data_IF_127014115580
#
_entry.id   IF_127014115580
#
_cell.length_a   1.000
_cell.length_b   1.000
_cell.length_c   1.000
_cell.angle_alpha   90.00
_cell.angle_beta   90.00
_cell.angle_gamma   90.00
#
_symmetry.space_group_name_H-M   'P 1'
#
loop_
_entity.id
_entity.type
_entity.pdbx_description
1 polymer ?
#
# COMPACT_ATOMS: atom_id res chain seq x y z
N UNK A 1 24.88 20.11 -39.29
CA UNK A 1 25.13 19.59 -37.96
C UNK A 1 23.96 19.01 -37.52
N UNK A 2 24.33 18.23 -37.09
CA UNK A 2 22.88 17.36 -35.95
C UNK A 2 22.96 17.88 -34.83
N UNK A 3 21.51 18.64 -34.96
CA UNK A 3 21.10 19.23 -33.42
C UNK A 3 21.83 18.33 -31.93
N UNK A 4 21.53 17.06 -32.11
CA UNK A 4 21.83 15.78 -31.09
C UNK A 4 23.18 15.89 -30.84
N UNK A 5 24.64 16.23 -31.79
CA UNK A 5 25.83 16.28 -31.57
C UNK A 5 26.07 17.91 -30.10
N UNK A 6 25.28 18.92 -30.93
CA UNK A 6 25.25 20.12 -30.52
C UNK A 6 24.70 20.11 -28.95
N UNK A 7 23.68 19.79 -28.79
CA UNK A 7 23.51 19.11 -27.45
C UNK A 7 24.41 18.48 -26.29
N UNK A 8 24.68 17.47 -26.82
CA UNK A 8 25.53 16.51 -26.04
C UNK A 8 26.90 17.35 -25.69
N UNK A 9 27.71 18.74 -26.55
CA UNK A 9 28.79 19.38 -26.60
C UNK A 9 27.93 20.25 -25.55
N UNK A 10 27.08 20.64 -25.20
CA UNK A 10 26.72 21.91 -23.78
C UNK A 10 26.71 21.66 -23.04
N UNK A 11 26.13 19.96 -23.14
CA UNK A 11 25.81 19.49 -21.30
C UNK A 11 27.59 19.32 -20.96
N UNK A 12 28.45 18.64 -22.10
CA UNK A 12 29.69 18.32 -21.58
C UNK A 12 30.57 19.44 -21.28
N UNK A 13 30.43 20.57 -21.85
CA UNK A 13 30.82 22.40 -21.67
C UNK A 13 30.53 22.51 -20.35
N UNK A 14 29.16 22.47 -20.05
CA UNK A 14 29.02 23.05 -18.40
C UNK A 14 28.64 21.85 -17.44
N UNK A 15 29.46 20.98 -17.37
CA UNK A 15 29.33 19.60 -16.60
C UNK A 15 29.07 19.79 -15.09
N UNK A 16 29.26 20.54 -14.38
CA UNK A 16 29.01 20.79 -13.24
C UNK A 16 27.19 21.49 -13.13
N UNK A 17 26.68 21.84 -13.88
CA UNK A 17 25.32 21.96 -13.96
C UNK A 17 24.22 21.17 -14.83
N UNK A 18 24.90 20.38 -15.50
CA UNK A 18 24.26 19.16 -16.24
C UNK A 18 24.23 18.29 -14.81
N UNK A 19 25.43 17.81 -14.25
CA UNK A 19 24.99 16.88 -13.06
C UNK A 19 23.80 17.22 -12.21
N UNK A 20 23.79 18.74 -12.09
CA UNK A 20 22.97 19.44 -10.85
C UNK A 20 21.82 19.00 -11.57
N UNK A 21 21.60 19.31 -12.53
CA UNK A 21 19.94 18.89 -13.04
C UNK A 21 19.54 17.52 -13.60
N UNK A 22 20.76 16.29 -13.69
CA UNK A 22 20.78 15.07 -13.30
C UNK A 22 19.94 14.43 -12.28
N UNK A 23 20.67 15.22 -11.11
CA UNK A 23 20.84 14.80 -9.73
C UNK A 23 18.86 15.45 -9.83
N UNK A 24 18.53 16.23 -9.78
CA UNK A 24 17.22 16.85 -9.73
C UNK A 24 16.34 16.01 -9.98
N UNK A 25 16.40 15.51 -11.42
CA UNK A 25 15.69 14.37 -12.21
C UNK A 25 15.57 13.11 -11.30
N UNK A 26 16.37 12.95 -10.98
CA UNK A 26 17.15 11.52 -10.33
C UNK A 26 16.25 11.19 -9.09
N UNK A 27 16.49 12.59 -8.04
CA UNK A 27 16.13 12.83 -6.88
C UNK A 27 14.62 13.10 -7.12
N UNK A 28 14.11 13.67 -8.00
CA UNK A 28 12.42 13.38 -8.04
C UNK A 28 11.45 12.13 -8.59
N UNK A 29 12.29 11.62 -9.72
CA UNK A 29 11.88 9.82 -9.58
C UNK A 29 12.43 8.88 -8.89
N UNK A 30 13.59 9.39 -8.24
CA UNK A 30 13.94 8.61 -6.87
C UNK A 30 12.52 8.57 -5.81
N UNK A 31 12.36 9.76 -5.46
CA UNK A 31 11.10 10.43 -4.68
C UNK A 31 9.87 9.68 -5.22
N UNK A 32 9.47 9.92 -6.43
CA UNK A 32 7.85 9.30 -6.78
C UNK A 32 8.08 7.83 -6.55
N UNK A 33 9.41 6.91 -7.02
CA UNK A 33 9.28 5.64 -6.99
C UNK A 33 9.46 5.22 -5.77
N UNK A 34 10.34 5.83 -4.75
CA UNK A 34 10.03 4.95 -3.24
C UNK A 34 9.09 4.91 -3.00
N UNK A 35 8.22 6.29 -2.62
CA UNK A 35 6.91 6.92 -2.28
C UNK A 35 6.21 5.25 -3.08
N UNK A 36 6.12 5.47 -4.35
CA UNK A 36 5.09 4.41 -4.24
C UNK A 36 5.27 2.88 -3.97
N UNK A 37 6.40 2.81 -4.36
CA UNK A 37 6.78 1.30 -3.42
C UNK A 37 6.67 0.90 -1.97
N UNK A 38 7.21 1.82 -1.19
CA UNK A 38 6.54 2.00 0.14
C UNK A 38 5.75 1.81 0.71
N UNK A 39 4.84 2.81 0.01
CA UNK A 39 3.52 2.50 0.33
C UNK A 39 2.74 1.19 -0.13
N UNK A 40 3.01 0.72 -1.08
CA UNK A 40 1.96 -0.55 -1.56
C UNK A 40 2.76 -1.62 -0.56
N UNK A 41 4.08 -1.71 -0.32
CA UNK A 41 4.59 -2.31 0.77
C UNK A 41 4.02 -2.78 2.42
N UNK A 42 4.12 -1.27 2.89
CA UNK A 42 2.89 -0.57 4.03
C UNK A 42 1.44 -1.48 3.96
N UNK A 43 1.40 -0.99 2.58
CA UNK A 43 -0.58 -1.96 2.50
C UNK A 43 -0.65 -3.16 2.12
N UNK A 44 0.51 -3.87 1.68
CA UNK A 44 0.46 -5.42 1.84
C UNK A 44 0.51 -5.79 3.47
N UNK A 45 1.90 -5.38 3.93
CA UNK A 45 1.98 -5.79 5.57
C UNK A 45 0.74 -5.45 5.99
N UNK A 46 0.09 -4.49 5.75
CA UNK A 46 -1.14 -4.32 6.42
C UNK A 46 -2.19 -5.07 6.12
N UNK A 47 -2.74 -5.42 4.95
CA UNK A 47 -3.20 -6.50 4.36
C UNK A 47 -2.99 -8.27 4.91
N UNK A 48 -1.34 -8.69 5.18
CA UNK A 48 -1.30 -9.84 5.78
C UNK A 48 -1.51 -9.98 7.21
N UNK A 49 -0.92 -8.61 7.96
CA UNK A 49 -1.53 -8.64 9.02
C UNK A 49 -3.20 -8.94 9.41
N UNK A 50 -3.87 -8.64 8.64
CA UNK A 50 -5.57 -8.60 8.86
C UNK A 50 -5.69 -9.45 8.38
N UNK A 51 -5.22 -10.48 7.37
CA UNK A 51 -5.15 -11.83 6.75
C UNK A 51 -5.10 -12.70 8.40
N UNK A 52 -3.84 -12.44 8.76
CA UNK A 52 -3.63 -13.47 10.26
C UNK A 52 -4.15 -13.59 11.37
N UNK A 53 -5.00 -12.12 11.06
CA UNK A 53 -6.01 -11.73 12.18
C UNK A 53 -7.85 -12.02 12.19
N UNK A 54 -7.57 -11.95 11.02
CA UNK A 54 -9.22 -12.36 10.56
C UNK A 54 -9.67 -12.83 9.61
N UNK A 55 -8.54 -13.99 9.22
CA UNK A 55 -8.36 -14.68 7.95
C UNK A 55 -8.65 -14.37 6.70
N UNK A 56 -7.99 -15.12 5.64
CA UNK A 56 -7.72 -14.97 4.38
C UNK A 56 -8.95 -15.21 3.44
N UNK A 57 -10.27 -15.14 3.93
CA UNK A 57 -11.39 -15.21 3.06
C UNK A 57 -12.50 -13.73 2.99
N UNK A 58 -13.19 -13.81 2.01
CA UNK A 58 -14.33 -12.54 1.72
C UNK A 58 -15.76 -12.56 2.24
N UNK A 59 -16.15 -14.08 2.22
CA UNK A 59 -17.05 -13.91 2.55
C UNK A 59 -17.77 -15.09 3.28
N UNK A 60 -18.44 -15.54 4.60
CA UNK A 60 -18.50 -16.66 5.29
C UNK A 60 -20.23 -16.80 5.36
N UNK A 61 -20.82 -18.13 5.43
CA UNK A 61 -22.02 -18.15 5.36
C UNK A 61 -22.09 -19.55 6.83
N UNK A 62 -23.43 -19.92 7.64
CA UNK A 62 -23.35 -20.78 8.34
C UNK A 62 -24.52 -21.27 8.23
N UNK A 63 -24.90 -22.44 8.45
CA UNK A 63 -26.00 -23.16 8.46
C UNK A 63 -26.85 -23.79 6.74
N UNK A 64 -25.54 -24.14 6.31
CA UNK A 64 -25.61 -24.09 4.89
C UNK A 64 -25.19 -26.16 4.54
N UNK A 65 -26.44 -26.69 3.56
CA UNK A 65 -26.26 -27.49 3.30
C UNK A 65 -25.38 -28.34 1.79
N UNK A 66 -25.03 -29.37 1.88
CA UNK A 66 -23.84 -29.68 1.00
C UNK A 66 -24.18 -29.31 -0.69
N UNK A 67 -25.19 -29.32 -0.86
CA UNK A 67 -25.59 -28.96 -2.41
C UNK A 67 -25.43 -27.32 -2.53
N UNK A 68 -25.39 -26.57 -1.48
CA UNK A 68 -25.49 -25.07 -1.37
C UNK A 68 -23.67 -25.01 -1.16
N UNK A 69 -23.26 -25.58 -0.31
CA UNK A 69 -21.78 -25.27 -0.41
C UNK A 69 -21.30 -25.99 -1.73
N UNK A 70 -21.41 -26.88 -2.76
CA UNK A 70 -21.25 -27.51 -3.90
C UNK A 70 -21.41 -26.36 -4.88
N UNK A 71 -22.57 -25.47 -4.99
CA UNK A 71 -23.32 -24.37 -5.64
C UNK A 71 -21.95 -23.51 -5.90
N UNK A 72 -21.28 -22.88 -4.08
CA UNK A 72 -20.20 -21.67 -4.05
C UNK A 72 -19.45 -22.31 -4.93
N UNK A 73 -18.63 -23.57 -4.79
CA UNK A 73 -17.61 -24.47 -4.99
C UNK A 73 -17.67 -24.32 -6.55
N UNK A 74 -18.73 -24.46 -6.97
CA UNK A 74 -18.80 -24.49 -9.11
C UNK A 74 -19.09 -23.37 -9.11
N UNK A 75 -19.17 -22.01 -8.66
CA UNK A 75 -19.69 -21.08 -8.83
C UNK A 75 -18.40 -20.27 -9.94
N UNK A 76 -18.57 -19.87 -11.05
CA UNK A 76 -17.41 -19.24 -11.85
C UNK A 76 -16.33 -18.09 -10.94
N UNK A 77 -17.10 -17.52 -10.37
CA UNK A 77 -16.28 -16.57 -9.88
C UNK A 77 -15.68 -16.73 -8.13
N UNK A 78 -16.26 -18.01 -8.31
CA UNK A 78 -15.06 -18.87 -6.89
C UNK A 78 -13.73 -18.59 -6.91
N UNK A 79 -13.13 -18.94 -5.86
CA UNK A 79 -11.50 -19.29 -6.39
C UNK A 79 -11.29 -20.71 -5.22
N UNK A 80 -11.31 -20.59 -3.61
CA UNK A 80 -11.45 -21.07 -2.88
C UNK A 80 -12.77 -21.08 -2.31
N UNK A 81 -13.04 -22.75 -1.26
CA UNK A 81 -14.19 -22.58 -0.54
C UNK A 81 -13.52 -23.67 0.43
N UNK A 82 -13.71 -23.13 1.67
CA UNK A 82 -13.66 -24.19 2.99
C UNK A 82 -14.41 -24.24 3.52
N UNK A 83 -14.87 -25.37 4.41
CA UNK A 83 -16.22 -26.09 4.94
C UNK A 83 -15.50 -26.28 6.45
N UNK A 84 -16.82 -26.12 7.49
CA UNK A 84 -16.33 -26.44 8.68
C UNK A 84 -17.67 -26.73 9.59
N UNK A 85 -17.75 -27.95 9.78
CA UNK A 85 -18.78 -28.40 10.74
C UNK A 85 -18.74 -27.90 12.35
N UNK A 86 -19.71 -26.68 12.35
CA UNK A 86 -19.98 -26.76 13.66
C UNK A 86 -20.60 -27.73 15.09
N UNK A 87 -19.54 -28.37 16.04
CA UNK A 87 -20.07 -29.42 16.46
C UNK A 87 -20.91 -29.39 17.37
N UNK A 88 -20.48 -28.31 18.64
CA UNK A 88 -20.62 -27.78 19.56
C UNK A 88 -19.63 -27.27 20.58
N UNK A 89 -20.67 -27.14 21.87
CA UNK A 89 -19.46 -27.01 23.15
C UNK A 89 -19.70 -27.55 24.02
N UNK A 90 -17.80 -28.15 24.47
CA UNK A 90 -17.37 -28.71 25.28
C UNK A 90 -16.91 -27.81 26.66
N UNK A 91 -17.40 -28.17 27.48
CA UNK A 91 -16.79 -27.55 28.99
C UNK A 91 -15.27 -28.53 29.44
N UNK A 92 -14.47 -27.99 29.71
CA UNK A 92 -13.37 -28.44 30.28
C UNK A 92 -12.98 -28.79 31.62
N UNK A 93 -13.67 -27.20 31.80
CA UNK A 93 -13.84 -26.96 33.53
C UNK A 93 -15.01 -26.24 33.72
N UNK A 94 -15.55 -25.45 34.89
CA UNK A 94 -16.38 -24.46 34.49
C UNK A 94 -16.16 -23.38 34.09
N UNK A 95 -15.19 -23.18 34.22
CA UNK A 95 -14.91 -21.51 33.49
C UNK A 95 -14.02 -21.66 32.12
N UNK A 96 -13.80 -22.65 31.49
CA UNK A 96 -13.04 -23.22 30.46
C UNK A 96 -13.69 -23.76 29.41
N UNK A 97 -14.33 -23.13 28.40
CA UNK A 97 -14.62 -23.67 26.77
C UNK A 97 -14.14 -24.10 25.78
N UNK A 98 -14.50 -25.14 24.91
CA UNK A 98 -14.01 -25.13 24.01
C UNK A 98 -15.03 -25.69 23.09
N UNK A 99 -15.02 -24.63 21.60
CA UNK A 99 -15.61 -24.68 20.64
C UNK A 99 -14.90 -26.10 19.58
N UNK A 100 -15.56 -26.90 19.74
CA UNK A 100 -15.88 -28.47 18.53
C UNK A 100 -16.39 -28.00 17.15
N UNK A 101 -15.31 -27.94 16.61
CA UNK A 101 -15.59 -27.70 15.42
C UNK A 101 -14.78 -28.60 14.21
N UNK A 102 -15.55 -29.90 13.13
CA UNK A 102 -14.83 -30.29 11.89
C UNK A 102 -14.36 -29.03 10.46
N UNK A 103 -13.32 -28.80 10.72
CA UNK A 103 -12.75 -27.86 9.21
C UNK A 103 -12.17 -28.88 8.38
N UNK A 104 -12.53 -28.58 6.94
CA UNK A 104 -11.66 -29.26 5.76
C UNK A 104 -10.03 -28.54 6.16
N UNK A 105 -9.37 -29.04 5.29
CA UNK A 105 -8.04 -28.33 4.91
C UNK A 105 -8.34 -27.18 4.15
N UNK A 106 -8.76 -26.92 3.37
CA UNK A 106 -9.12 -25.36 3.02
C UNK A 106 -9.95 -24.25 3.53
N UNK A 107 -10.70 -24.69 4.61
CA UNK A 107 -10.98 -23.95 5.80
C UNK A 107 -9.81 -23.45 6.53
N UNK A 108 -8.74 -24.42 7.07
CA UNK A 108 -7.86 -24.20 8.10
C UNK A 108 -6.94 -23.08 7.23
N UNK A 109 -7.05 -23.28 5.86
CA UNK A 109 -6.23 -22.40 5.50
C UNK A 109 -6.50 -21.23 4.84
N UNK A 110 -7.27 -20.81 4.74
CA UNK A 110 -8.73 -19.63 4.98
C UNK A 110 -8.53 -18.74 6.26
N UNK A 111 -8.82 -19.36 7.09
CA UNK A 111 -8.80 -18.52 8.39
C UNK A 111 -7.40 -18.89 9.13
N UNK A 112 -6.09 -19.18 8.37
CA UNK A 112 -4.44 -19.32 8.58
C UNK A 112 -4.37 -19.72 10.27
N UNK A 113 -5.05 -21.42 10.07
CA UNK A 113 -5.37 -22.01 11.51
C UNK A 113 -3.36 -22.35 11.52
N UNK A 114 -2.66 -22.36 12.35
CA UNK A 114 -1.37 -22.69 11.89
C UNK A 114 -1.34 -24.16 13.34
N UNK A 115 -0.42 -24.74 13.41
CA UNK A 115 -0.25 -26.03 14.64
C UNK A 115 0.51 -25.53 14.97
N UNK A 116 1.15 -25.94 16.78
CA UNK A 116 2.55 -24.75 17.24
C UNK A 116 3.34 -26.65 17.38
N UNK A 117 2.56 -27.57 17.63
CA UNK A 117 2.85 -29.39 17.15
C UNK A 117 1.99 -30.39 17.07
N UNK A 118 2.73 -31.58 16.14
CA UNK A 118 1.50 -32.49 16.06
C UNK A 118 1.23 -31.91 14.08
N UNK A 119 0.21 -33.03 14.48
CA UNK A 119 -0.94 -32.91 13.09
C UNK A 119 -2.18 -32.59 13.41
N UNK A 120 -3.05 -31.98 12.38
CA UNK A 120 -4.83 -32.09 12.26
C UNK A 120 -5.16 -33.66 12.36
N UNK A 121 -6.65 -33.34 12.83
CA UNK A 121 -7.45 -34.79 13.17
C UNK A 121 -7.52 -35.15 11.46
N UNK A 122 -6.91 -36.70 11.24
CA UNK A 122 -7.46 -37.19 10.50
C UNK A 122 -8.49 -38.47 10.47
N UNK A 123 -8.34 -38.95 11.48
CA UNK A 123 -9.24 -40.40 12.01
C UNK A 123 -10.55 -39.83 13.25
N UNK A 124 -11.45 -40.11 13.56
CA UNK A 124 -12.52 -40.29 14.13
C UNK A 124 -11.73 -40.90 15.66
N UNK A 125 -12.34 -39.84 16.75
CA UNK A 125 -11.33 -39.70 18.32
C UNK A 125 -10.64 -38.99 18.06
N UNK A 126 -10.04 -38.59 17.41
CA UNK A 126 -8.72 -37.30 17.68
C UNK A 126 -9.22 -36.23 17.74
N UNK A 127 -8.23 -35.09 18.30
CA UNK A 127 -8.09 -33.80 18.36
C UNK A 127 -7.08 -32.98 18.37
N UNK A 128 -7.23 -32.08 17.96
CA UNK A 128 -6.26 -30.44 17.98
C UNK A 128 -6.72 -29.53 18.80
N UNK A 129 -5.96 -28.94 19.57
CA UNK A 129 -6.87 -27.95 20.64
C UNK A 129 -5.42 -27.28 21.52
N UNK A 130 -5.60 -25.84 21.50
CA UNK A 130 -4.75 -25.25 21.90
C UNK A 130 -4.65 -25.40 23.59
N UNK A 131 -2.71 -25.64 23.67
CA UNK A 131 -1.99 -25.83 24.75
C UNK A 131 -2.24 -25.19 26.20
N UNK A 132 -2.76 -24.25 26.02
CA UNK A 132 -2.78 -23.26 27.34
C UNK A 132 -3.98 -23.73 27.90
N UNK A 133 -5.19 -24.27 27.59
CA UNK A 133 -6.03 -25.01 27.92
C UNK A 133 -5.69 -26.45 28.96
N UNK A 134 -5.02 -27.09 28.54
CA UNK A 134 -4.48 -28.00 29.52
C UNK A 134 -3.81 -27.47 30.83
N UNK A 135 -2.76 -26.25 30.15
CA UNK A 135 -2.33 -25.93 31.61
C UNK A 135 -3.36 -24.98 33.09
N UNK A 136 -4.04 -24.25 32.32
CA UNK A 136 -5.02 -23.73 32.62
C UNK A 136 -5.63 -24.85 33.54
N UNK A 137 -6.64 -26.18 33.14
CA UNK A 137 -6.73 -27.29 33.74
C UNK A 137 -6.63 -28.06 34.22
N UNK A 138 -4.97 -27.97 34.57
CA UNK A 138 -4.23 -28.95 35.42
C UNK A 138 -4.51 -30.29 35.12
N UNK A 139 -4.20 -30.13 33.76
CA UNK A 139 -4.02 -32.00 32.82
C UNK A 139 -2.61 -31.73 32.15
N UNK A 140 -2.06 -32.77 32.14
CA UNK A 140 -0.79 -32.99 31.57
C UNK A 140 -0.73 -32.37 30.24
N UNK A 141 -0.69 -31.38 29.52
CA UNK A 141 -0.15 -31.33 27.87
C UNK A 141 0.76 -32.35 26.80
N UNK A 142 0.08 -33.69 26.99
CA UNK A 142 0.99 -34.28 26.00
C UNK A 142 0.00 -35.00 24.55
N UNK A 143 1.21 -34.83 23.61
CA UNK A 143 0.44 -35.75 22.35
C UNK A 143 0.60 -37.04 22.53
N UNK A 144 -0.89 -37.39 22.50
CA UNK A 144 -1.40 -39.20 22.54
C UNK A 144 -2.30 -38.94 24.09
N UNK A 145 -2.01 -38.00 24.79
CA UNK A 145 -3.15 -37.92 26.02
C UNK A 145 -4.71 -38.07 25.50
N UNK A 146 -5.15 -39.01 26.36
CA UNK A 146 -6.91 -39.06 26.38
C UNK A 146 -7.50 -38.06 26.49
N UNK A 147 -8.47 -37.41 26.57
CA UNK A 147 -9.20 -36.33 27.17
C UNK A 147 -10.81 -36.44 26.97
N UNK A 148 -11.60 -36.80 28.08
CA UNK A 148 -12.44 -37.06 28.51
C UNK A 148 -12.94 -35.25 27.80
N UNK A 149 -14.27 -35.65 26.92
CA UNK A 149 -14.95 -34.11 26.88
C UNK A 149 -16.29 -34.29 27.05
N UNK A 150 -17.48 -33.56 27.21
CA UNK A 150 -18.73 -33.36 27.45
C UNK A 150 -19.36 -32.57 26.56
N UNK A 151 -19.48 -33.04 25.56
CA UNK A 151 -19.75 -31.94 24.21
C UNK A 151 -21.18 -31.36 24.42
N UNK A 152 -21.63 -30.38 24.13
CA UNK A 152 -23.17 -30.10 24.20
C UNK A 152 -23.78 -29.58 23.28
N UNK A 153 -24.54 -30.40 22.53
CA UNK A 153 -25.09 -29.69 21.44
C UNK A 153 -26.10 -29.44 20.98
N UNK A 154 -26.38 -28.34 20.25
CA UNK A 154 -27.90 -27.74 20.21
C UNK A 154 -28.80 -28.72 19.31
N UNK A 155 -29.85 -28.80 20.26
CA UNK A 155 -31.09 -29.95 19.22
C UNK A 155 -32.19 -28.81 19.36
N UNK A 156 -33.04 -28.79 18.43
CA UNK A 156 -34.12 -28.29 17.94
C UNK A 156 -35.26 -29.56 17.74
N UNK A 157 -36.08 -29.46 19.28
CA UNK A 157 -37.13 -30.86 19.34
C UNK A 157 -38.18 -30.05 18.26
N UNK A 158 -38.62 -31.40 18.18
CA UNK A 158 -40.28 -31.19 17.08
C UNK A 158 -41.15 -30.48 17.68
N UNK A 159 -40.98 -29.47 18.64
CA UNK A 159 -41.72 -28.98 19.15
C UNK A 159 -41.57 -26.89 18.64
N UNK A 160 -40.04 -26.96 18.15
CA UNK A 160 -39.63 -25.50 17.69
C UNK A 160 -38.65 -25.11 19.19
N UNK A 161 -38.53 -26.21 20.08
CA UNK A 161 -37.63 -25.63 21.37
C UNK A 161 -36.40 -26.20 21.07
N UNK A 162 -35.14 -24.74 21.31
CA UNK A 162 -33.84 -25.74 21.58
C UNK A 162 -33.91 -26.19 23.10
N UNK A 163 -33.00 -27.52 22.74
CA UNK A 163 -32.70 -28.44 24.00
C UNK A 163 -30.91 -28.40 23.49
N UNK A 164 -30.75 -28.77 24.82
CA UNK A 164 -29.18 -29.20 24.31
C UNK A 164 -29.09 -30.38 25.08
N UNK A 165 -28.54 -31.43 24.17
CA UNK A 165 -27.81 -33.07 24.58
C UNK A 165 -26.53 -32.74 24.66
N UNK A 166 -26.31 -33.50 25.57
CA UNK A 166 -24.55 -33.95 26.61
C UNK A 166 -24.52 -34.87 25.73
N UNK A 167 -23.26 -34.83 24.65
CA UNK A 167 -22.56 -36.15 24.65
C UNK A 167 -21.03 -36.53 25.18
N UNK A 168 -20.86 -37.65 26.04
CA UNK A 168 -19.36 -37.88 26.61
C UNK A 168 -18.32 -38.65 25.56
N UNK A 169 -17.63 -38.10 24.92
CA UNK A 169 -16.64 -38.41 23.99
C UNK A 169 -14.82 -38.40 25.00
N UNK A 170 -14.58 -39.49 24.19
CA UNK A 170 -12.94 -39.08 24.54
C UNK A 170 -12.05 -38.93 23.52
N UNK A 171 -11.55 -38.16 23.26
CA UNK A 171 -10.81 -37.70 22.07
C UNK A 171 -9.08 -37.71 23.17
N UNK A 172 -8.71 -38.37 21.40
CA UNK A 172 -6.95 -38.71 21.68
C UNK A 172 -6.35 -37.34 21.16
N UNK A 173 -5.62 -36.43 22.03
CA UNK A 173 -4.85 -35.30 21.27
C UNK A 173 -3.51 -35.41 20.22
N UNK A 174 -3.71 -34.97 19.26
CA UNK A 174 -2.56 -35.63 18.18
C UNK A 174 -2.46 -34.37 17.79
N UNK A 175 -2.20 -32.67 18.25
CA UNK A 175 -1.76 -32.01 17.91
C UNK A 175 -2.57 -30.71 19.02
N UNK A 176 -1.70 -29.32 18.84
CA UNK A 176 -1.67 -28.12 19.59
C UNK A 176 -2.02 -26.99 18.65
N UNK A 177 -3.01 -26.64 18.58
CA UNK A 177 -3.24 -25.22 17.24
C UNK A 177 -2.27 -23.91 18.43
N UNK A 178 -1.86 -23.06 17.25
CA UNK A 178 -1.32 -21.73 17.86
C UNK A 178 -2.53 -21.18 18.51
N UNK A 179 -1.77 -20.27 20.24
CA UNK A 179 -2.70 -19.92 21.11
C UNK A 179 -3.16 -18.45 20.68
N UNK A 180 -4.50 -18.37 20.07
CA UNK A 180 -5.27 -17.01 20.21
C UNK A 180 -5.63 -16.46 21.35
N UNK A 181 -4.90 -15.29 21.53
CA UNK A 181 -4.53 -14.22 22.83
C UNK A 181 -6.18 -13.68 23.25
N UNK A 182 -7.53 -13.64 22.27
CA UNK A 182 -8.52 -13.36 22.32
C UNK A 182 -9.09 -14.56 23.08
N UNK A 183 -9.29 -16.22 22.92
CA UNK A 183 -9.56 -17.03 23.51
C UNK A 183 -8.87 -17.18 24.46
N UNK A 184 -7.74 -16.62 24.87
CA UNK A 184 -7.49 -17.06 26.33
C UNK A 184 -8.01 -15.92 27.12
N UNK A 185 -8.16 -14.51 27.16
CA UNK A 185 -9.16 -13.62 27.56
C UNK A 185 -10.35 -14.19 27.99
N UNK A 186 -10.69 -14.98 27.16
CA UNK A 186 -12.20 -15.68 26.95
C UNK A 186 -12.33 -16.82 28.21
N UNK A 187 -11.24 -17.29 28.69
CA UNK A 187 -11.48 -19.02 28.52
C UNK A 187 -12.11 -19.67 27.68
N UNK A 188 -11.85 -19.22 26.52
CA UNK A 188 -12.60 -19.71 24.85
C UNK A 188 -11.51 -20.28 24.64
N UNK A 189 -11.87 -21.69 23.63
CA UNK A 189 -10.40 -22.02 22.53
C UNK A 189 -11.11 -22.82 21.63
N UNK A 190 -10.66 -22.86 20.35
CA UNK A 190 -11.65 -23.41 19.39
C UNK A 190 -10.69 -25.23 19.77
N UNK A 191 -11.13 -26.02 19.33
CA UNK A 191 -10.71 -27.10 19.15
C UNK A 191 -11.27 -28.09 17.57
N UNK A 192 -10.46 -28.99 17.23
CA UNK A 192 -10.74 -29.46 15.99
C UNK A 192 -10.78 -30.80 15.61
N UNK A 193 -11.75 -31.34 15.55
CA UNK A 193 -11.90 -33.24 15.07
C UNK A 193 -12.06 -33.22 13.75
N UNK A 194 -11.89 -34.81 13.60
CA UNK A 194 -12.37 -34.95 12.30
C UNK A 194 -13.70 -35.14 11.31
N UNK A 195 -14.30 -34.67 10.29
CA UNK A 195 -15.31 -34.22 9.54
C UNK A 195 -16.13 -35.82 9.39
N UNK A 196 -15.53 -37.17 10.19
CA UNK A 196 -16.29 -38.12 10.23
C UNK A 196 -16.46 -38.14 11.75
N UNK A 197 -16.13 -37.87 12.37
CA UNK A 197 -16.49 -37.84 14.17
C UNK A 197 -17.13 -36.88 14.22
N UNK A 198 -17.45 -35.55 13.14
CA UNK A 198 -18.32 -34.48 13.36
C UNK A 198 -19.90 -35.44 13.20
N UNK A 199 -19.90 -36.15 12.18
CA UNK A 199 -21.09 -36.96 11.10
C UNK A 199 -21.29 -37.94 12.71
N UNK A 200 -20.67 -38.56 12.90
CA UNK A 200 -21.55 -39.84 14.73
C UNK A 200 -21.81 -38.52 15.42
N UNK A 201 -21.40 -37.55 15.65
CA UNK A 201 -21.95 -36.74 16.59
C UNK A 201 -23.12 -35.98 16.72
N UNK A 202 -23.03 -35.74 15.15
CA UNK A 202 -24.56 -35.34 14.75
C UNK A 202 -25.95 -36.10 14.74
N UNK A 203 -25.89 -37.40 14.29
CA UNK A 203 -26.37 -38.16 14.16
C UNK A 203 -27.27 -38.10 12.66
N UNK A 204 -25.86 -37.90 11.90
CA UNK A 204 -25.96 -37.59 10.49
C UNK A 204 -26.58 -36.32 9.70
N UNK A 205 -26.98 -35.36 10.94
CA UNK A 205 -27.68 -34.06 10.68
C UNK A 205 -26.52 -32.90 10.47
N UNK A 206 -25.71 -32.37 9.30
CA UNK A 206 -24.82 -32.08 9.27
C UNK A 206 -24.75 -31.09 8.06
N UNK A 207 -24.71 -29.52 9.11
CA UNK A 207 -24.72 -28.10 8.17
C UNK A 207 -23.33 -27.56 8.21
N UNK A 208 -23.13 -27.23 7.51
CA UNK A 208 -21.91 -26.55 7.00
C UNK A 208 -21.27 -25.05 7.62
N UNK A 209 -20.54 -24.71 7.92
CA UNK A 209 -20.23 -22.76 7.96
C UNK A 209 -18.79 -23.15 6.75
N UNK A 210 -19.85 -22.25 5.59
CA UNK A 210 -18.97 -22.17 4.57
C UNK A 210 -17.72 -20.74 4.43
N UNK A 211 -16.94 -20.59 4.16
CA UNK A 211 -15.62 -19.74 3.96
C UNK A 211 -15.34 -19.69 2.53
N UNK A 212 -15.75 -18.80 1.34
CA UNK A 212 -14.84 -18.22 0.24
C UNK A 212 -14.35 -17.28 0.04
N UNK A 213 -13.22 -17.44 -0.92
CA UNK A 213 -12.89 -16.29 -1.88
C UNK A 213 -13.00 -16.14 -3.22
N UNK A 214 -12.88 -15.10 -3.75
CA UNK A 214 -13.29 -14.96 -5.20
C UNK A 214 -12.17 -14.67 -6.26
N UNK A 215 -11.94 -14.98 -7.28
CA UNK A 215 -11.20 -14.76 -8.46
C UNK A 215 -10.46 -13.17 -8.69
N UNK A 216 -9.18 -13.38 -8.67
CA UNK A 216 -8.85 -11.70 -8.94
C UNK A 216 -9.36 -10.98 -9.70
N UNK A 217 -9.78 -11.24 -10.79
CA UNK A 217 -10.50 -11.04 -12.41
C UNK A 217 -11.73 -10.18 -11.82
N UNK A 218 -12.54 -10.44 -10.97
CA UNK A 218 -13.61 -10.07 -10.69
C UNK A 218 -13.32 -9.08 -9.22
N UNK A 219 -14.41 -8.02 -9.37
CA UNK A 219 -14.39 -7.03 -8.22
C UNK A 219 -14.75 -7.94 -6.82
N UNK A 220 -14.33 -8.10 -5.47
CA UNK A 220 -15.07 -8.83 -4.45
C UNK A 220 -16.94 -8.87 -4.19
N UNK A 221 -17.15 -7.61 -4.16
CA UNK A 221 -18.67 -7.56 -4.07
C UNK A 221 -19.61 -7.45 -4.89
N UNK A 222 -19.13 -7.73 -6.14
CA UNK A 222 -20.26 -8.08 -7.30
C UNK A 222 -20.15 -9.50 -7.39
N UNK A 223 -18.87 -10.05 -6.78
CA UNK A 223 -18.87 -11.80 -6.90
C UNK A 223 -19.25 -12.08 -5.75
N UNK A 224 -19.31 -11.80 -4.51
CA UNK A 224 -20.40 -12.20 -3.27
C UNK A 224 -21.61 -11.98 -3.45
N UNK A 225 -21.95 -10.43 -4.26
CA UNK A 225 -23.72 -10.55 -4.24
C UNK A 225 -24.07 -11.56 -5.53
N UNK A 226 -23.56 -11.98 -6.03
CA UNK A 226 -24.00 -13.05 -7.86
C UNK A 226 -23.92 -14.12 -6.69
N UNK A 227 -23.17 -14.79 -6.38
CA UNK A 227 -22.93 -15.93 -5.18
C UNK A 227 -24.10 -16.08 -4.40
N UNK A 228 -24.57 -15.11 -3.88
CA UNK A 228 -25.46 -15.00 -2.93
C UNK A 228 -26.74 -14.75 -3.85
N UNK A 229 -27.40 -14.41 -4.66
CA UNK A 229 -28.10 -15.17 -5.23
C UNK A 229 -28.04 -16.36 -5.91
N UNK A 230 -27.18 -16.76 -6.34
CA UNK A 230 -27.09 -18.03 -7.03
C UNK A 230 -27.67 -19.13 -5.94
N UNK A 231 -27.61 -18.72 -4.46
CA UNK A 231 -27.68 -19.62 -3.81
C UNK A 231 -29.32 -19.24 -3.10
N UNK A 232 -30.05 -18.09 -3.65
CA UNK A 232 -31.04 -17.82 -3.06
C UNK A 232 -30.90 -16.82 -1.61
N UNK A 233 -30.04 -16.48 -0.97
CA UNK A 233 -29.77 -15.35 -0.14
C UNK A 233 -29.39 -14.04 -0.55
N UNK A 234 -30.13 -13.72 0.76
CA UNK A 234 -29.54 -12.27 0.75
C UNK A 234 -28.14 -11.63 1.46
N UNK A 235 -27.29 -11.28 0.65
CA UNK A 235 -25.69 -10.72 0.91
C UNK A 235 -25.51 -10.38 2.25
N UNK A 236 -26.34 -9.10 2.50
CA UNK A 236 -26.70 -8.63 3.69
C UNK A 236 -27.06 -9.60 4.81
N UNK A 237 -27.72 -10.42 4.85
CA UNK A 237 -28.27 -10.96 6.61
C UNK A 237 -27.90 -12.72 6.62
N UNK A 238 -27.80 -12.49 5.55
CA UNK A 238 -27.32 -14.52 5.50
C UNK A 238 -25.51 -14.70 5.23
N UNK A 239 -24.95 -13.63 5.06
CA UNK A 239 -23.29 -13.69 4.43
C UNK A 239 -22.81 -12.97 5.69
N UNK A 240 -22.28 -13.18 6.34
CA UNK A 240 -20.98 -12.56 7.01
C UNK A 240 -19.24 -12.26 6.09
N UNK A 241 -19.32 -11.05 5.95
CA UNK A 241 -18.55 -10.62 5.02
C UNK A 241 -17.24 -10.11 5.91
N UNK A 242 -15.66 -10.14 5.44
CA UNK A 242 -14.91 -9.85 6.29
C UNK A 242 -14.45 -8.80 5.75
N UNK A 243 -15.26 -7.63 6.54
CA UNK A 243 -14.86 -6.34 5.80
C UNK A 243 -13.49 -5.67 6.27
N UNK A 244 -12.76 -5.61 7.39
CA UNK A 244 -11.44 -5.85 7.40
C UNK A 244 -10.55 -5.75 6.33
N UNK A 245 -10.80 -7.38 5.56
CA UNK A 245 -9.78 -7.63 4.59
C UNK A 245 -10.74 -6.91 3.21
N UNK A 246 -11.88 -6.47 3.05
CA UNK A 246 -12.09 -5.99 1.82
C UNK A 246 -12.11 -4.51 1.87
N UNK A 247 -12.33 -4.18 2.95
CA UNK A 247 -11.47 -2.50 3.57
C UNK A 247 -9.82 -2.32 2.55
N UNK A 248 -9.39 -3.18 3.21
CA UNK A 248 -8.14 -3.16 2.75
C UNK A 248 -7.55 -3.33 1.41
N UNK A 249 -8.43 -4.20 0.73
CA UNK A 249 -8.39 -4.71 -0.34
C UNK A 249 -9.28 -3.30 -1.31
N UNK A 250 -9.75 -2.55 -0.97
CA UNK A 250 -10.71 -1.14 -1.57
C UNK A 250 -12.12 -1.57 -1.86
N UNK A 251 -12.12 -2.91 -1.08
CA UNK A 251 -13.80 -3.44 -2.28
C UNK A 251 -14.69 -3.53 -0.58
N UNK A 252 -14.67 -2.44 -0.38
CA UNK A 252 -15.50 -2.22 1.22
C UNK A 252 -17.02 -2.11 0.71
N UNK A 253 -18.23 -2.59 1.40
CA UNK A 253 -19.47 -2.02 1.11
C UNK A 253 -19.51 -1.00 0.94
N UNK A 254 -19.14 -0.05 1.31
CA UNK A 254 -19.71 1.51 1.79
C UNK A 254 -18.59 1.84 0.26
N UNK A 255 -19.25 1.98 -1.09
CA UNK A 255 -18.75 2.96 -2.16
C UNK A 255 -17.99 3.95 -1.80
N UNK A 256 -18.42 4.87 -0.60
CA UNK A 256 -17.78 6.28 -0.03
C UNK A 256 -16.38 5.78 0.71
N UNK A 257 -16.37 4.84 1.22
CA UNK A 257 -14.77 4.54 1.86
C UNK A 257 -13.78 4.09 0.67
N UNK A 258 -14.40 3.46 -0.50
CA UNK A 258 -13.57 3.43 -1.67
C UNK A 258 -13.31 4.46 -2.18
N UNK A 259 -13.85 5.35 -2.73
CA UNK A 259 -14.24 6.53 -3.42
C UNK A 259 -12.86 7.48 -2.64
N UNK A 260 -13.14 7.76 -0.82
CA UNK A 260 -12.28 8.23 -0.27
C UNK A 260 -11.25 7.79 -0.32
N UNK A 261 -10.43 6.20 -0.61
CA UNK A 261 -9.71 5.93 0.04
C UNK A 261 -8.68 6.12 -1.84
N UNK A 262 -9.25 6.19 -2.78
CA UNK A 262 -8.83 6.35 -4.20
C UNK A 262 -8.74 8.19 -4.27
N UNK A 263 -9.35 8.87 -3.77
CA UNK A 263 -9.05 10.53 -3.77
C UNK A 263 -7.79 10.92 -3.05
N UNK A 264 -7.75 10.73 -1.90
CA UNK A 264 -6.85 10.27 -1.17
C UNK A 264 -5.49 10.37 -1.97
N UNK A 265 -5.46 9.05 -2.89
CA UNK A 265 -4.18 8.56 -2.79
C UNK A 265 -3.89 9.56 -4.27
N UNK A 266 -5.26 9.92 -4.99
CA UNK A 266 -5.27 10.71 -6.43
C UNK A 266 -4.18 12.23 -5.90
N UNK A 267 -4.87 12.53 -4.65
CA UNK A 267 -4.82 14.14 -4.00
C UNK A 267 -3.02 14.12 -4.00
N UNK A 268 -2.34 13.02 -2.86
CA UNK A 268 -1.52 12.41 -3.01
C UNK A 268 -0.37 12.86 -4.32
N UNK A 269 -0.86 11.88 -5.01
CA UNK A 269 -0.15 11.60 -6.68
C UNK A 269 0.44 13.06 -7.18
N UNK A 270 -1.20 14.09 -6.86
CA UNK A 270 -1.09 15.05 -7.79
C UNK A 270 0.24 15.82 -6.73
N UNK A 271 -0.02 16.31 -5.74
CA UNK A 271 0.70 17.34 -4.88
C UNK A 271 2.12 16.41 -5.34
N UNK A 272 2.47 15.14 -5.41
CA UNK A 272 4.27 14.64 -5.39
C UNK A 272 4.55 15.32 -7.21
N UNK A 273 3.36 14.96 -8.23
CA UNK A 273 3.59 15.10 -9.72
C UNK A 273 4.25 16.88 -9.43
N UNK A 274 3.10 17.79 -8.79
CA UNK A 274 3.79 19.05 -8.63
C UNK A 274 4.86 19.72 -8.03
N UNK A 275 5.56 18.73 -7.38
CA UNK A 275 6.77 19.14 -6.66
C UNK A 275 7.77 18.56 -7.53
N UNK A 276 7.69 17.86 -8.03
CA UNK A 276 8.36 17.64 -8.57
C UNK A 276 8.75 18.47 -10.21
N UNK A 277 7.64 18.48 -10.49
CA UNK A 277 7.36 19.42 -11.58
C UNK A 277 8.22 20.80 -11.85
N UNK A 278 8.01 21.24 -10.26
CA UNK A 278 8.49 22.30 -9.84
C UNK A 278 10.02 22.65 -9.62
N UNK A 279 10.43 21.36 -9.24
CA UNK A 279 12.25 21.33 -8.84
C UNK A 279 12.61 21.21 -10.09
N UNK A 280 12.33 20.26 -10.77
CA UNK A 280 12.90 20.30 -12.45
C UNK A 280 12.61 21.71 -13.33
N UNK A 281 11.80 21.96 -13.12
CA UNK A 281 11.39 23.40 -13.20
C UNK A 281 12.54 24.26 -12.98
N UNK A 282 12.88 24.53 -11.76
CA UNK A 282 13.64 25.78 -11.24
C UNK A 282 15.37 25.37 -11.91
N UNK A 283 15.70 24.13 -11.80
CA UNK A 283 17.16 23.43 -12.26
C UNK A 283 16.98 24.00 -13.71
N UNK A 284 15.97 23.39 -14.71
CA UNK A 284 16.04 23.99 -16.17
C UNK A 284 15.59 25.60 -16.20
N UNK A 285 15.31 26.25 -15.76
CA UNK A 285 14.95 28.08 -15.49
C UNK A 285 16.09 28.22 -15.69
N UNK A 286 17.08 28.16 -14.93
CA UNK A 286 18.29 28.29 -14.19
C UNK A 286 19.10 28.15 -15.70
N UNK A 287 19.41 27.06 -16.04
CA UNK A 287 19.86 26.16 -17.06
C UNK A 287 20.09 26.99 -18.30
N UNK A 288 18.50 27.12 -18.68
CA UNK A 288 18.24 28.28 -19.76
C UNK A 288 18.80 29.47 -19.80
N UNK A 289 18.26 30.18 -18.51
CA UNK A 289 18.61 31.53 -18.75
C UNK A 289 19.91 32.07 -18.88
N UNK A 290 21.00 30.91 -18.16
CA UNK A 290 22.30 31.60 -18.41
C UNK A 290 22.59 31.24 -20.06
N UNK A 291 22.20 30.43 -20.64
CA UNK A 291 22.28 30.29 -22.12
C UNK A 291 21.64 31.25 -23.00
N UNK A 292 21.28 32.56 -22.56
CA UNK A 292 20.25 33.29 -23.41
C UNK A 292 21.25 33.96 -24.42
N UNK A 293 22.38 34.56 -23.66
CA UNK A 293 23.17 34.88 -25.04
C UNK A 293 23.95 34.18 -26.11
N UNK A 294 24.22 32.43 -26.07
CA UNK A 294 23.86 32.03 -26.89
C UNK A 294 23.35 31.52 -27.54
N UNK A 295 21.66 31.49 -26.92
CA UNK A 295 20.82 31.46 -27.64
C UNK A 295 20.81 32.72 -28.85
N UNK A 296 20.60 33.31 -28.40
CA UNK A 296 20.68 34.72 -29.60
C UNK A 296 21.70 34.79 -30.39
N UNK A 297 23.05 34.13 -30.20
CA UNK A 297 23.61 33.82 -30.86
C UNK A 297 24.11 33.10 -32.20
N UNK A 298 23.04 32.07 -31.38
CA UNK A 298 22.37 31.23 -32.78
C UNK A 298 21.45 31.61 -33.42
N UNK A 299 20.27 32.66 -32.71
CA UNK A 299 19.37 33.29 -33.68
C UNK A 299 19.92 34.45 -34.74
N UNK A 300 21.11 34.68 -34.37
CA UNK A 300 21.85 35.73 -35.59
C UNK A 300 22.05 35.08 -36.31
N UNK A 301 22.83 33.97 -36.71
CA UNK A 301 23.08 33.03 -37.39
C UNK A 301 22.07 32.47 -38.36
N UNK A 302 20.98 32.85 -37.94
CA UNK A 302 19.69 32.16 -38.55
C UNK A 302 19.05 31.27 -37.96
N UNK A 303 18.93 30.89 -36.70
CA UNK A 303 18.04 29.47 -36.09
C UNK A 303 16.96 30.06 -35.95
N UNK A 304 15.49 29.25 -36.25
CA UNK A 304 14.62 29.83 -36.21
C UNK A 304 14.08 29.36 -34.54
N UNK A 305 13.09 29.89 -34.30
CA UNK A 305 12.37 29.50 -33.01
C UNK A 305 11.98 28.00 -32.04
N UNK A 306 11.69 27.74 -33.48
CA UNK A 306 11.15 25.97 -33.12
C UNK A 306 12.70 25.40 -33.54
N UNK A 307 13.80 25.75 -33.72
CA UNK A 307 15.31 25.04 -33.63
C UNK A 307 15.66 25.13 -32.12
N UNK A 308 15.96 26.46 -31.45
CA UNK A 308 16.18 26.92 -30.24
C UNK A 308 15.16 25.96 -29.29
N UNK A 309 13.63 25.66 -29.53
CA UNK A 309 12.65 24.93 -28.61
C UNK A 309 13.45 23.27 -28.26
N UNK A 310 13.17 22.61 -29.90
CA UNK A 310 13.86 21.70 -30.19
C UNK A 310 15.50 21.01 -29.42
N UNK A 311 15.85 22.06 -29.63
CA UNK A 311 17.32 22.21 -29.04
C UNK A 311 16.97 21.67 -27.36
N UNK A 312 16.35 22.85 -26.80
CA UNK A 312 15.97 22.77 -25.16
C UNK A 312 15.42 20.80 -24.94
N UNK A 313 14.54 20.90 -25.62
CA UNK A 313 13.43 19.52 -25.52
C UNK A 313 14.76 18.43 -25.43
N UNK A 314 15.95 18.36 -26.67
CA UNK A 314 16.81 17.18 -26.59
C UNK A 314 17.42 17.66 -25.63
N UNK A 315 17.74 18.28 -24.94
CA UNK A 315 18.73 18.67 -23.61
C UNK A 315 18.04 17.59 -22.50
N UNK A 316 16.10 18.19 -22.56
CA UNK A 316 15.87 17.54 -21.64
C UNK A 316 15.77 15.84 -21.83
N UNK A 317 15.58 15.56 -22.74
CA UNK A 317 15.40 13.94 -22.94
C UNK A 317 17.02 13.31 -22.86
N UNK A 318 18.13 13.61 -22.81
CA UNK A 318 19.60 13.47 -22.47
C UNK A 318 19.78 13.29 -21.34
N UNK A 319 19.17 14.35 -19.99
CA UNK A 319 18.90 14.49 -18.70
C UNK A 319 17.69 13.52 -18.36
N UNK A 320 16.48 13.27 -19.24
CA UNK A 320 15.96 12.21 -18.78
C UNK A 320 16.41 10.64 -18.99
N UNK A 321 16.68 10.36 -19.97
CA UNK A 321 17.45 9.24 -20.74
C UNK A 321 18.34 8.94 -19.55
N UNK A 322 19.08 9.59 -18.53
CA UNK A 322 20.20 9.06 -17.56
C UNK A 322 19.54 9.40 -16.36
N UNK A 323 19.15 10.72 -15.82
CA UNK A 323 18.19 10.84 -14.77
C UNK A 323 16.88 9.85 -14.22
N UNK A 324 16.16 8.98 -15.46
CA UNK A 324 15.02 8.62 -15.00
C UNK A 324 15.35 7.14 -14.46
N UNK A 325 16.34 6.51 -14.96
CA UNK A 325 16.79 4.76 -14.84
C UNK A 325 17.53 5.15 -13.92
N UNK A 326 18.46 6.27 -13.61
CA UNK A 326 19.54 6.15 -12.20
C UNK A 326 18.24 6.27 -10.97
N UNK A 327 17.28 7.08 -11.21
CA UNK A 327 16.53 7.73 -10.25
C UNK A 327 15.43 6.40 -9.43
N UNK A 328 15.30 5.63 -11.32
CA UNK A 328 14.35 4.40 -10.16
C UNK A 328 15.50 3.67 -9.45
N UNK A 329 16.52 3.28 -9.73
CA UNK A 329 17.37 2.52 -9.02
C UNK A 329 17.74 2.73 -7.60
N UNK A 330 17.95 4.54 -7.27
CA UNK A 330 18.02 5.05 -6.53
C UNK A 330 17.14 4.59 -5.58
N UNK A 331 15.67 4.95 -6.30
CA UNK A 331 14.29 4.89 -5.42
C UNK A 331 14.38 3.74 -5.27
N UNK A 332 14.45 2.61 -5.39
CA UNK A 332 14.59 0.79 -5.06
C UNK A 332 15.60 1.03 -3.91
N UNK A 333 16.29 0.82 -4.01
CA UNK A 333 18.16 0.85 -3.40
C UNK A 333 17.06 1.70 -1.73
N UNK A 334 16.53 2.97 -1.92
CA UNK A 334 16.46 3.94 -0.67
C UNK A 334 15.01 2.92 0.01
N UNK A 335 14.49 2.30 -1.14
CA UNK A 335 13.44 1.60 -0.20
C UNK A 335 13.74 0.59 0.68
N UNK A 336 14.80 0.11 -0.02
CA UNK A 336 15.23 -1.36 0.44
C UNK A 336 16.13 -1.06 1.58
N UNK A 337 16.82 -0.19 1.50
CA UNK A 337 17.62 0.28 3.27
C UNK A 337 16.71 0.55 4.35
N UNK A 338 15.40 1.77 3.94
CA UNK A 338 14.56 1.54 4.59
C UNK A 338 13.84 0.70 5.72
N UNK A 339 13.35 -0.36 4.94
CA UNK A 339 12.67 -1.41 5.21
C UNK A 339 13.66 -2.59 6.20
N UNK A 340 14.56 -2.51 5.33
CA UNK A 340 16.11 -3.47 6.22
C UNK A 340 15.88 -2.95 7.39
N UNK A 341 15.97 -1.64 7.60
CA UNK A 341 16.63 -0.37 9.04
C UNK A 341 15.03 -1.06 10.15
N UNK A 342 13.96 -0.94 9.06
CA UNK A 342 12.65 -1.33 9.57
C UNK A 342 12.92 -2.47 10.55
N UNK A 343 13.09 -3.67 9.60
CA UNK A 343 12.51 -5.10 10.21
C UNK A 343 13.82 -5.32 11.16
N UNK A 344 14.98 -4.54 11.28
CA UNK A 344 15.49 -4.97 12.72
C UNK A 344 15.47 -4.14 13.67
N UNK A 345 14.71 -3.39 13.76
CA UNK A 345 13.71 -2.52 15.24
C UNK A 345 12.72 -3.42 15.12
N UNK A 346 12.04 -4.03 14.39
CA UNK A 346 10.62 -4.82 14.77
C UNK A 346 10.58 -5.90 15.06
N UNK A 347 11.63 -6.71 14.95
CA UNK A 347 11.98 -7.90 15.26
C UNK A 347 11.94 -8.60 16.88
N UNK A 348 12.37 -7.25 17.48
CA UNK A 348 12.30 -7.06 18.97
C UNK A 348 10.96 -7.17 19.50
N UNK A 349 9.64 -7.17 18.71
CA UNK A 349 8.39 -6.46 19.38
C UNK A 349 7.58 -6.99 18.63
N UNK A 350 7.75 -7.99 18.00
CA UNK A 350 6.72 -9.19 17.66
C UNK A 350 5.72 -8.79 16.20
N UNK A 351 6.28 -7.35 15.62
CA UNK A 351 5.80 -7.09 14.24
C UNK A 351 6.17 -7.97 13.19
N UNK A 352 5.02 -7.90 12.20
CA UNK A 352 5.65 -8.97 11.25
C UNK A 352 6.37 -8.30 10.42
N UNK A 353 6.95 -8.84 9.49
CA UNK A 353 8.10 -8.26 8.61
C UNK A 353 7.40 -7.18 7.53
N UNK A 354 7.69 -6.83 7.09
CA UNK A 354 7.50 -6.03 5.83
C UNK A 354 8.28 -6.41 4.85
N UNK A 355 7.20 -7.08 4.00
CA UNK A 355 8.46 -7.77 2.56
C UNK A 355 8.20 -6.69 1.48
N UNK A 356 8.88 -6.08 0.72
CA UNK A 356 8.94 -5.72 -0.28
C UNK A 356 8.22 -5.95 -1.00
N UNK A 357 7.69 -5.18 -2.23
CA UNK A 357 6.58 -5.51 -2.93
C UNK A 357 6.89 -4.71 -3.93
N UNK A 358 7.06 -5.01 -5.63
CA UNK A 358 7.46 -4.32 -6.23
C UNK A 358 6.54 -4.23 -7.33
N UNK A 359 5.20 -3.48 -7.58
CA UNK A 359 4.01 -3.11 -8.19
C UNK A 359 4.70 -2.80 -9.60
N UNK A 360 4.81 -3.73 -10.74
CA UNK A 360 4.22 -3.34 -11.89
C UNK A 360 3.97 -1.75 -12.41
N UNK A 361 2.33 -1.21 -11.83
CA UNK A 361 1.92 -0.38 -12.12
C UNK A 361 3.08 1.17 -11.51
N UNK A 362 3.88 0.71 -10.18
CA UNK A 362 4.98 2.03 -9.50
C UNK A 362 6.12 2.07 -10.52
N UNK A 363 6.61 0.72 -11.42
CA UNK A 363 7.57 0.31 -11.76
C UNK A 363 7.75 0.99 -13.28
N UNK A 364 6.89 0.84 -13.99
CA UNK A 364 6.16 1.74 -15.08
C UNK A 364 5.97 2.68 -14.91
N UNK A 365 4.90 3.27 -13.95
CA UNK A 365 4.26 4.34 -14.09
C UNK A 365 5.49 5.24 -13.00
N UNK A 366 6.13 5.21 -12.43
CA UNK A 366 7.51 6.01 -11.48
C UNK A 366 7.93 6.45 -12.75
N UNK A 367 8.73 6.09 -13.57
CA UNK A 367 9.86 6.47 -15.07
C UNK A 367 8.82 7.31 -15.81
N UNK A 368 7.31 6.62 -16.13
CA UNK A 368 6.53 7.59 -17.10
C UNK A 368 6.53 9.12 -16.75
N UNK A 369 5.85 8.86 -15.34
CA UNK A 369 5.70 10.07 -14.71
C UNK A 369 6.83 10.86 -14.64
N UNK A 370 7.98 10.79 -14.58
CA UNK A 370 9.25 11.51 -14.11
C UNK A 370 9.53 11.94 -15.69
N UNK A 371 9.74 11.12 -17.07
CA UNK A 371 9.66 11.65 -18.37
C UNK A 371 8.65 12.46 -18.90
N UNK A 372 7.35 12.59 -18.26
CA UNK A 372 6.25 13.57 -18.34
C UNK A 372 6.64 14.76 -17.36
N UNK A 373 7.03 14.54 -16.46
CA UNK A 373 7.22 16.15 -15.44
C UNK A 373 8.68 16.36 -16.20
N UNK A 374 9.42 16.16 -16.47
CA UNK A 374 10.76 16.37 -17.11
C UNK A 374 10.19 17.40 -18.92
N UNK A 375 9.65 17.16 -19.35
CA UNK A 375 9.13 17.29 -20.34
C UNK A 375 8.20 18.75 -20.34
N UNK A 376 6.85 18.44 -19.08
CA UNK A 376 6.79 19.73 -19.00
C UNK A 376 7.18 20.55 -18.15
N UNK A 377 8.04 20.31 -17.73
CA UNK A 377 9.50 21.21 -16.80
C UNK A 377 9.95 21.78 -17.54
N UNK A 378 10.67 21.52 -18.67
CA UNK A 378 10.88 22.02 -19.86
C UNK A 378 10.72 23.22 -20.96
N UNK A 379 8.94 23.04 -20.69
CA UNK A 379 8.51 23.28 -21.75
C UNK A 379 8.14 25.13 -21.61
N UNK A 380 8.15 25.60 -20.66
CA UNK A 380 8.02 27.13 -20.16
C UNK A 380 9.60 27.71 -20.22
N UNK A 381 10.97 27.27 -20.32
CA UNK A 381 11.81 27.53 -19.82
C UNK A 381 12.35 27.24 -21.98
N UNK A 382 11.45 26.03 -22.46
CA UNK A 382 12.00 26.31 -23.98
C UNK A 382 11.18 27.38 -24.94
N UNK A 383 10.14 27.51 -24.02
CA UNK A 383 9.26 29.11 -24.77
C UNK A 383 10.41 30.45 -24.73
N UNK A 384 10.59 30.62 -23.25
CA UNK A 384 11.53 31.68 -23.01
C UNK A 384 12.86 31.60 -24.07
N UNK A 385 13.53 30.21 -24.34
CA UNK A 385 14.54 30.52 -24.89
C UNK A 385 14.28 31.15 -26.55
N UNK A 386 13.42 30.40 -26.92
CA UNK A 386 12.69 30.24 -28.20
C UNK A 386 12.29 32.32 -28.62
N UNK A 387 11.86 32.89 -27.78
CA UNK A 387 11.50 34.09 -27.35
C UNK A 387 12.93 34.91 -27.77
N UNK A 388 13.62 34.82 -27.20
CA UNK A 388 15.27 35.57 -27.05
C UNK A 388 15.09 36.29 -28.59
N UNK A 389 15.62 37.42 -28.62
CA UNK A 389 15.13 38.90 -29.30
C UNK A 389 17.29 38.39 -30.11
N UNK A 390 17.37 38.09 -31.52
CA UNK A 390 18.95 38.06 -31.42
C UNK A 390 19.82 39.47 -31.12
N UNK A 391 18.95 40.86 -31.18
CA UNK A 391 19.32 42.19 -30.90
C UNK A 391 20.29 42.28 -29.33
N UNK A 392 18.77 41.69 -28.80
CA UNK A 392 18.76 41.98 -27.06
C UNK A 392 20.04 41.10 -26.89
N UNK A 393 20.29 40.24 -27.12
CA UNK A 393 21.30 39.37 -26.91
C UNK A 393 23.01 39.35 -26.92
N UNK A 394 23.01 39.76 -28.45
CA UNK A 394 24.06 40.79 -28.90
C UNK A 394 24.69 42.00 -27.82
N UNK A 395 23.65 43.16 -27.40
CA UNK A 395 23.60 44.83 -27.21
C UNK A 395 23.18 44.02 -25.42
N UNK A 396 23.19 42.78 -24.55
CA UNK A 396 23.37 42.64 -23.25
C UNK A 396 24.61 42.95 -22.40
N UNK A 397 25.87 43.00 -22.51
CA UNK A 397 27.06 43.99 -22.04
C UNK A 397 26.40 44.92 -21.68
N UNK A 398 25.70 45.87 -21.77
CA UNK A 398 24.91 47.67 -21.59
C UNK A 398 23.56 48.08 -21.05
N UNK A 399 22.62 46.70 -21.08
CA UNK A 399 21.49 47.38 -20.95
C UNK A 399 20.79 46.49 -19.79
N UNK A 400 21.63 47.36 -18.74
CA UNK A 400 20.31 47.47 -17.32
C UNK A 400 19.10 47.50 -17.74
N UNK A 401 18.45 46.26 -17.14
CA UNK A 401 16.77 46.24 -18.17
C UNK A 401 16.37 47.45 -16.82
N UNK A 402 15.64 48.72 -17.03
CA UNK A 402 14.95 49.56 -16.69
C UNK A 402 13.98 48.74 -15.73
N UNK A 403 14.30 48.06 -15.24
CA UNK A 403 12.91 47.04 -13.96
C UNK A 403 12.60 48.67 -12.96
N UNK A 404 11.33 48.66 -13.24
CA UNK A 404 10.22 49.66 -12.64
C UNK A 404 10.45 48.98 -11.73
N UNK A 405 11.39 49.11 -10.47
CA UNK A 405 10.96 48.84 -8.97
C UNK A 405 10.47 49.66 -7.97
N UNK A 406 8.88 49.37 -8.01
CA UNK A 406 8.34 50.08 -7.25
C UNK A 406 9.21 49.83 -5.65
N UNK A 407 9.47 51.15 -5.72
CA UNK A 407 10.36 51.57 -4.16
C UNK A 407 9.31 51.04 -2.97
N UNK A 408 9.39 50.14 -2.21
CA UNK A 408 8.73 49.64 -1.37
C UNK A 408 9.42 49.39 -0.48
N UNK A 409 9.94 50.26 0.83
CA UNK A 409 11.02 49.87 1.98
C UNK A 409 10.43 48.49 2.56
N UNK A 410 11.23 47.42 2.30
CA UNK A 410 11.53 46.39 3.22
C UNK A 410 12.21 46.54 4.30
N UNK A 411 11.15 46.94 5.20
CA UNK A 411 11.08 47.37 6.98
C UNK A 411 11.70 46.42 7.54
N UNK A 412 11.33 45.01 7.09
CA UNK A 412 11.41 44.13 8.31
C UNK A 412 13.06 43.17 8.00
N UNK A 413 13.18 43.28 6.53
CA UNK A 413 14.97 43.05 6.28
C UNK A 413 16.00 43.95 6.81
N UNK A 414 15.54 44.86 7.02
CA UNK A 414 16.29 46.31 6.72
C UNK A 414 16.64 46.53 7.87
N UNK A 415 15.98 46.01 9.26
CA UNK A 415 16.16 46.43 10.24
C UNK A 415 16.58 44.97 10.90
N UNK A 416 16.34 43.85 10.34
CA UNK A 416 16.94 42.29 11.32
C UNK A 416 18.29 42.49 11.10
N UNK A 417 18.52 42.87 9.51
CA UNK A 417 19.64 42.18 9.07
C UNK A 417 20.41 43.51 8.30
N UNK A 418 20.33 44.73 8.47
CA UNK A 418 20.59 46.08 8.61
C UNK A 418 20.90 46.44 6.58
N UNK A 419 22.10 46.96 5.79
CA UNK A 419 22.22 47.25 4.46
C UNK A 419 22.50 45.83 4.14
N UNK A 420 22.83 44.65 4.33
CA UNK A 420 22.76 43.02 3.74
C UNK A 420 21.36 42.68 3.40
N UNK A 421 20.19 43.00 3.75
CA UNK A 421 18.74 42.59 4.00
C UNK A 421 18.30 43.34 3.02
N UNK A 422 18.66 44.88 3.32
CA UNK A 422 17.99 45.67 2.40
C UNK A 422 18.36 44.78 0.50
N UNK A 423 19.64 44.88 0.46
CA UNK A 423 19.95 44.31 -0.98
C UNK A 423 19.41 43.06 -1.29
N UNK A 424 19.43 41.93 -0.39
CA UNK A 424 18.85 40.77 -0.45
C UNK A 424 17.31 41.25 -0.75
N UNK A 425 16.58 41.88 0.01
CA UNK A 425 15.19 41.62 -0.30
C UNK A 425 14.95 42.44 -1.74
N UNK A 426 15.74 43.49 -2.04
CA UNK A 426 15.97 43.89 -3.57
C UNK A 426 16.16 42.64 -4.40
N UNK A 427 17.14 42.35 -4.15
CA UNK A 427 17.78 41.14 -5.51
C UNK A 427 16.24 39.75 -5.57
N UNK A 428 15.36 39.36 -3.91
CA UNK A 428 14.52 38.84 -4.44
C UNK A 428 13.43 39.07 -4.91
N UNK A 429 13.09 40.71 -5.25
CA UNK A 429 12.27 41.29 -5.71
C UNK A 429 12.45 41.48 -7.22
N UNK A 430 13.75 41.58 -7.82
CA UNK A 430 14.24 41.63 -9.22
C UNK A 430 13.36 40.22 -9.77
N UNK A 431 13.55 38.83 -9.19
CA UNK A 431 12.96 37.90 -9.77
C UNK A 431 11.63 37.06 -8.72
N UNK A 432 10.53 37.84 -9.17
CA UNK A 432 9.63 37.20 -8.37
C UNK A 432 9.17 35.89 -8.71
N UNK A 433 8.89 35.37 -10.20
CA UNK A 433 8.77 34.05 -10.34
C UNK A 433 9.53 32.79 -9.83
N UNK A 434 10.95 33.59 -9.94
CA UNK A 434 12.12 32.29 -9.53
C UNK A 434 11.94 32.54 -7.54
N UNK A 435 11.87 33.28 -7.18
CA UNK A 435 11.61 33.71 -5.73
C UNK A 435 10.55 32.58 -5.25
N UNK A 436 9.49 32.55 -5.82
CA UNK A 436 8.10 31.84 -5.62
C UNK A 436 7.96 30.43 -5.98
N UNK A 437 8.71 30.15 -6.85
CA UNK A 437 8.80 28.72 -7.51
C UNK A 437 10.04 28.29 -6.34
N UNK A 438 11.04 28.64 -5.86
CA UNK A 438 12.14 28.34 -5.08
C UNK A 438 10.97 27.98 -3.55
N UNK A 439 10.90 28.80 -3.45
CA UNK A 439 9.93 28.85 -1.97
C UNK A 439 8.77 27.88 -1.76
N UNK A 440 7.80 27.85 -2.74
CA UNK A 440 7.12 26.90 -2.95
C UNK A 440 7.49 24.92 -3.11
N UNK A 441 8.32 25.10 -3.95
CA UNK A 441 9.06 23.95 -3.69
C UNK A 441 9.88 23.37 -2.51
N UNK A 442 10.44 24.38 -1.27
CA UNK A 442 11.21 23.97 -0.30
C UNK A 442 9.48 23.83 0.57
N UNK A 443 8.90 24.45 0.54
CA UNK A 443 7.63 24.20 1.43
C UNK A 443 6.75 23.23 1.10
N UNK A 444 6.59 22.75 0.09
CA UNK A 444 5.94 21.52 -0.75
C UNK A 444 7.18 20.54 -0.34
N UNK A 445 8.53 20.67 -0.44
CA UNK A 445 9.24 19.22 0.66
C UNK A 445 8.93 19.16 2.04
N UNK A 446 8.93 20.26 2.69
CA UNK A 446 8.60 20.43 4.08
C UNK A 446 7.57 19.64 4.89
N UNK A 447 6.22 19.81 3.69
CA UNK A 447 4.89 19.91 3.88
C UNK A 447 4.62 18.20 3.94
N UNK A 448 5.54 17.17 2.60
CA UNK A 448 5.63 16.20 1.98
C UNK A 448 5.99 15.51 3.39
N UNK A 449 7.43 15.80 3.88
CA UNK A 449 8.41 15.10 4.82
C UNK A 449 7.30 15.07 6.40
N UNK A 450 6.22 16.36 6.52
CA UNK A 450 5.83 16.47 7.72
C UNK A 450 4.40 15.41 7.58
N UNK A 451 4.11 15.23 6.96
CA UNK A 451 3.10 14.08 6.29
C UNK A 451 3.33 12.89 6.23
N UNK A 452 4.42 12.62 5.50
CA UNK A 452 5.22 11.10 5.79
C UNK A 452 5.48 10.97 7.69
N UNK A 453 5.96 11.99 8.09
CA UNK A 453 6.54 11.91 9.32
C UNK A 453 5.08 11.56 10.64
N UNK A 454 3.94 12.52 9.65
CA UNK A 454 2.88 12.26 10.87
C UNK A 454 2.24 10.72 10.65
N UNK A 455 1.99 10.27 9.45
CA UNK A 455 1.57 8.91 8.80
C UNK A 455 2.14 7.70 9.75
N UNK A 456 3.55 7.89 9.67
CA UNK A 456 4.36 6.95 10.68
C UNK A 456 4.43 7.22 11.78
N UNK A 457 4.05 7.96 12.42
CA UNK A 457 3.71 8.69 14.26
C UNK A 457 2.24 7.78 14.76
N UNK A 458 1.58 8.03 13.07
CA UNK A 458 -0.45 7.34 13.70
C UNK A 458 0.12 6.06 13.38
N UNK A 459 0.95 5.00 12.88
CA UNK A 459 0.85 3.42 12.77
C UNK A 459 1.62 3.11 13.39
N UNK A 460 2.62 4.02 14.13
CA UNK A 460 3.20 3.54 15.35
C UNK A 460 2.84 4.08 16.49
N UNK A 461 1.60 4.13 16.20
CA UNK A 461 0.69 4.77 18.15
C UNK A 461 -0.80 3.68 17.98
N UNK A 462 -0.98 3.22 16.53
CA UNK A 462 -1.78 1.82 16.60
C UNK A 462 -1.44 0.49 16.85
#
# INVERSE_FOLDING_TARGET
>A
MKYSSLACRYLRQQRKRSILTVLAVLMSVALITSAGIFSQSIRELGTQNIRNRFGNYYASAEGLSQNQVDKIGSHVMTDAVGTSVPVGIAKLTEDLSVFLEAPDEEWIDLYGFELEKGRFPETSGEIVIEKWLFKAAGIPAEIGTTVPLTVRIPVTEESGRESWQHIERRFKVVGYLVPNYAGITAGASRAFIAQSEAALVLDGTVCFRTAFTTKKEFDPQTAIKSIAAALGLDPDRHLNQNTALLGALGSSRLDTVNDALLTVELIVAFILIIATVAVIYNSFAISVMERIRQFGILRTVGATRRQIRHLVFRQAALIAAVGVPAGLGVGILAVRIVIRIFNGFSGGIGFAEVVMTYPPEVLVGGPLLGIVSVFLSALLPARTAGKVSPMEAVLAEGRFVKDRIKRRRSIILGTLFGVPGRIASQNLRRHPGRFVVTVFSIGLGIALFTTFAGLFSIISAA
#
